data_IF_970066905598
#
_entry.id   IF_970066905598
#
_cell.length_a   1.000
_cell.length_b   1.000
_cell.length_c   1.000
_cell.angle_alpha   90.00
_cell.angle_beta   90.00
_cell.angle_gamma   90.00
#
_symmetry.space_group_name_H-M   'P 1'
#
loop_
_entity.id
_entity.type
_entity.pdbx_description
1 polymer ?
#
# COMPACT_ATOMS: atom_id res chain seq x y z
N UNK A 1 7.31 -7.44 -15.33
CA UNK A 1 8.13 -6.53 -15.28
C UNK A 1 7.28 -5.38 -14.45
N UNK A 2 5.80 -5.02 -15.18
CA UNK A 2 5.36 -3.67 -14.53
C UNK A 2 4.88 -3.83 -12.70
N UNK A 3 4.61 -5.42 -12.35
CA UNK A 3 4.65 -5.54 -11.48
C UNK A 3 5.72 -4.98 -10.13
N UNK A 4 6.91 -5.32 -10.69
CA UNK A 4 8.33 -5.44 -9.78
C UNK A 4 8.25 -3.74 -9.53
N UNK A 5 7.97 -2.82 -10.04
CA UNK A 5 7.83 -1.40 -10.25
C UNK A 5 6.74 -0.82 -9.58
N UNK A 6 5.17 -1.52 -9.62
CA UNK A 6 4.87 -1.18 -8.64
C UNK A 6 4.77 -1.57 -7.30
N UNK A 7 5.33 -2.81 -7.24
CA UNK A 7 5.79 -2.97 -5.79
C UNK A 7 6.61 -1.99 -5.25
N UNK A 8 7.75 -2.03 -6.19
CA UNK A 8 9.13 -1.46 -5.69
C UNK A 8 8.52 0.73 -4.66
N UNK A 9 7.66 0.95 -5.65
CA UNK A 9 6.24 1.90 -5.11
C UNK A 9 5.89 2.14 -4.20
N UNK A 10 5.05 1.06 -3.91
CA UNK A 10 4.17 0.96 -2.95
C UNK A 10 5.18 0.67 -1.33
N UNK A 11 6.32 -0.05 -1.53
CA UNK A 11 7.25 0.29 -0.88
C UNK A 11 7.97 0.97 -0.12
N UNK A 12 8.36 1.68 -1.18
CA UNK A 12 8.86 2.91 -0.68
C UNK A 12 7.50 4.02 -0.05
N UNK A 13 6.36 3.48 -0.32
CA UNK A 13 5.45 4.79 0.08
C UNK A 13 5.35 4.35 1.49
N UNK A 14 5.34 2.77 1.91
CA UNK A 14 5.22 2.41 3.01
C UNK A 14 6.72 2.56 3.64
N UNK A 15 7.24 2.91 2.87
CA UNK A 15 8.93 3.32 4.13
C UNK A 15 8.41 4.80 4.79
N UNK A 16 7.69 5.59 3.66
CA UNK A 16 8.07 6.88 4.14
C UNK A 16 6.78 7.39 5.30
N UNK A 17 5.85 6.55 4.69
CA UNK A 17 4.65 6.87 5.37
C UNK A 17 4.68 6.11 7.27
N UNK A 18 4.90 5.16 7.16
CA UNK A 18 5.31 4.58 8.43
C UNK A 18 6.51 4.06 9.25
N UNK A 19 7.81 4.81 8.57
CA UNK A 19 8.83 4.75 8.83
C UNK A 19 9.61 3.07 9.34
N UNK A 20 9.07 1.93 8.43
CA UNK A 20 9.30 0.20 8.93
C UNK A 20 10.92 0.57 8.25
N UNK A 21 11.49 -0.20 8.35
CA UNK A 21 12.50 -1.71 7.51
C UNK A 21 11.87 -1.76 6.39
N UNK A 22 12.72 -1.91 4.98
CA UNK A 22 12.21 -2.07 3.63
C UNK A 22 12.14 -4.10 4.32
N UNK A 23 13.19 -4.92 4.90
CA UNK A 23 13.35 -5.85 5.53
C UNK A 23 12.19 -6.51 6.42
N UNK A 24 11.38 -5.92 6.69
CA UNK A 24 9.76 -5.66 7.42
C UNK A 24 8.84 -6.02 6.22
N UNK A 25 8.65 -5.37 5.28
CA UNK A 25 7.80 -5.13 3.92
C UNK A 25 8.27 -6.19 3.65
N UNK A 26 7.00 -7.22 3.36
CA UNK A 26 6.89 -8.19 2.18
C UNK A 26 5.62 -8.38 1.65
N UNK A 27 5.34 -9.50 0.39
CA UNK A 27 4.09 -8.95 -0.06
C UNK A 27 3.02 -9.61 1.10
N UNK A 28 3.53 -10.62 1.89
CA UNK A 28 2.20 -10.90 2.92
C UNK A 28 1.74 -9.47 4.37
N UNK A 29 2.84 -8.65 4.08
CA UNK A 29 2.71 -7.88 5.65
C UNK A 29 1.63 -7.42 5.69
N UNK A 30 1.03 -7.14 6.61
CA UNK A 30 -0.11 -6.60 6.70
C UNK A 30 -0.11 -5.17 7.33
N UNK A 31 -0.49 -4.38 6.93
CA UNK A 31 -0.25 -2.87 7.74
C UNK A 31 -0.71 -2.80 8.78
N UNK A 32 -1.46 -3.13 9.53
CA UNK A 32 -1.74 -2.90 10.94
C UNK A 32 -1.04 -3.61 11.78
N UNK A 33 -1.17 -4.97 11.59
CA UNK A 33 -0.61 -6.35 12.41
C UNK A 33 1.13 -6.28 12.05
N UNK A 34 1.32 -5.92 10.67
CA UNK A 34 2.58 -6.47 10.76
C UNK A 34 3.54 -5.21 10.53
N UNK A 35 2.95 -4.09 10.33
CA UNK A 35 3.66 -2.69 10.36
C UNK A 35 3.28 -1.70 10.46
N UNK A 36 2.44 -2.38 12.19
CA UNK A 36 2.22 -1.09 13.17
C UNK A 36 1.33 0.16 13.16
N UNK A 37 0.52 0.05 11.57
CA UNK A 37 -0.09 1.30 11.28
C UNK A 37 -1.50 1.03 11.94
N UNK A 38 -1.70 2.79 12.05
CA UNK A 38 -3.02 2.77 13.11
C UNK A 38 -3.93 3.26 11.84
N UNK A 39 -5.45 3.04 11.98
CA UNK A 39 -6.22 3.70 10.90
C UNK A 39 -6.23 4.86 10.35
N UNK A 40 -5.65 5.60 11.11
CA UNK A 40 -5.26 7.11 9.83
C UNK A 40 -3.97 6.97 8.96
N UNK A 41 -3.20 5.67 10.11
CA UNK A 41 -2.06 5.65 8.90
C UNK A 41 -2.46 5.00 7.02
N UNK A 42 -3.49 3.59 7.19
CA UNK A 42 -3.68 3.42 6.41
C UNK A 42 -4.79 4.31 5.40
N UNK A 43 -5.18 5.64 6.06
CA UNK A 43 -5.56 5.89 4.68
C UNK A 43 -4.78 6.55 4.22
N UNK A 44 -4.11 7.56 5.09
CA UNK A 44 -3.27 8.31 4.59
C UNK A 44 -1.78 7.52 3.26
N UNK A 45 -1.93 6.08 3.41
CA UNK A 45 -1.24 5.21 2.42
C UNK A 45 -2.03 5.15 1.26
N UNK A 46 -3.54 5.01 1.39
CA UNK A 46 -4.18 4.98 0.32
C UNK A 46 -3.94 6.04 -0.46
N UNK A 47 -4.52 7.41 0.02
CA UNK A 47 -4.20 8.72 -0.45
C UNK A 47 -3.07 8.91 -1.42
N UNK A 48 -1.97 8.02 -0.89
CA UNK A 48 -0.82 8.45 -1.51
C UNK A 48 -0.48 7.46 -2.79
N UNK A 49 -0.98 6.11 -2.40
CA UNK A 49 -1.17 5.23 -3.28
C UNK A 49 -1.99 6.25 -4.88
N UNK A 50 -3.45 7.03 -4.00
CA UNK A 50 -4.13 7.43 -5.43
C UNK A 50 -3.04 8.62 -6.09
N UNK A 51 -2.30 9.02 -5.37
CA UNK A 51 -1.50 10.29 -6.17
C UNK A 51 -0.50 9.57 -6.97
N UNK A 52 0.69 8.57 -6.48
CA UNK A 52 1.62 8.11 -7.10
C UNK A 52 1.24 7.23 -8.17
N UNK A 53 -0.31 6.81 -8.00
CA UNK A 53 -0.68 5.69 -9.28
C UNK A 53 -1.31 5.89 -10.60
N UNK A 54 -1.95 7.64 -9.92
CA UNK A 54 -3.14 8.32 -10.54
C UNK A 54 -4.26 7.11 -10.88
N UNK A 55 -4.41 6.93 -9.52
CA UNK A 55 -6.01 6.22 -9.92
C UNK A 55 -7.01 6.78 -8.63
N UNK A 56 -7.79 6.04 -8.30
CA UNK A 56 -9.10 6.36 -7.85
C UNK A 56 -9.50 5.40 -7.00
N UNK A 57 -9.05 5.30 -5.27
CA UNK A 57 -10.02 4.09 -4.71
C UNK A 57 -10.73 4.90 -3.91
N UNK A 58 -12.20 4.38 -4.25
CA UNK A 58 -13.17 4.70 -3.21
C UNK A 58 -12.89 3.85 -1.68
N UNK A 59 -13.78 4.42 -0.83
CA UNK A 59 -13.56 3.99 0.55
C UNK A 59 -14.06 2.85 1.17
N UNK A 60 -14.80 2.34 0.05
CA UNK A 60 -15.43 0.86 0.21
C UNK A 60 -14.48 -0.50 -0.24
N UNK A 61 -13.33 -0.08 -0.99
CA UNK A 61 -12.41 -0.78 -1.65
C UNK A 61 -11.04 -0.36 -0.45
N UNK A 62 -11.03 0.88 0.22
CA UNK A 62 -9.76 0.98 0.56
C UNK A 62 -10.23 0.49 1.80
N UNK A 63 -11.10 -0.14 2.25
CA UNK A 63 -11.39 -1.02 3.68
C UNK A 63 -11.13 -2.13 3.27
N UNK A 64 -11.09 -2.50 2.13
CA UNK A 64 -10.57 -4.01 1.82
C UNK A 64 -9.07 -4.01 1.58
N UNK A 65 -8.26 -2.81 1.09
CA UNK A 65 -6.64 -2.80 0.85
C UNK A 65 -5.73 -3.03 2.60
N UNK A 66 -5.61 -4.09 2.96
CA UNK A 66 -5.45 -4.18 4.54
C UNK A 66 -3.80 -4.97 4.50
N UNK A 67 -3.41 -5.00 3.39
CA UNK A 67 -2.19 -5.68 3.28
C UNK A 67 -1.26 -4.97 2.06
N UNK A 68 0.07 -5.21 1.54
CA UNK A 68 1.26 -4.77 0.64
C UNK A 68 0.26 -6.02 -0.39
N UNK A 69 0.05 -7.04 -0.22
CA UNK A 69 -0.58 -8.13 -1.28
C UNK A 69 -1.87 -7.68 -2.04
N UNK A 70 -2.64 -7.12 -1.18
CA UNK A 70 -4.26 -6.34 -1.28
C UNK A 70 -3.72 -4.96 -2.22
N UNK A 71 -2.81 -4.32 -1.24
CA UNK A 71 -2.21 -2.77 -2.30
C UNK A 71 -1.79 -3.37 -3.94
N UNK A 72 -1.05 -3.86 -4.19
CA UNK A 72 -0.56 -4.49 -5.05
C UNK A 72 -1.64 -4.85 -6.06
N UNK A 73 -2.72 -6.03 -5.96
CA UNK A 73 -3.54 -6.46 -6.43
C UNK A 73 -4.50 -5.12 -7.10
N UNK A 74 -5.04 -4.73 -6.37
CA UNK A 74 -5.92 -3.76 -6.46
C UNK A 74 -5.43 -2.57 -7.73
N UNK A 75 -3.73 -2.16 -6.99
CA UNK A 75 -3.59 -0.97 -8.04
C UNK A 75 -3.13 -1.60 -9.91
N UNK A 76 -2.57 -3.02 -9.64
CA UNK A 76 -2.78 -3.69 -11.18
C UNK A 76 -3.99 -3.74 -11.70
N UNK A 77 -4.80 -4.09 -11.36
CA UNK A 77 -6.37 -3.87 -11.68
C UNK A 77 -7.11 -2.61 -12.48
N UNK A 78 -6.45 -1.49 -11.81
CA UNK A 78 -6.65 -0.04 -11.96
C UNK A 78 -5.81 0.25 -13.40
N UNK A 79 -4.64 -0.37 -13.52
CA UNK A 79 -3.57 0.05 -14.05
C UNK A 79 -3.74 -0.55 -15.75
#
# INVERSE_FOLDING_TARGET
MTDSTTLDKITEIIIDKLGVDKSKINSSARFIEDLGADSLDTVELIMQFEEDFDIEIPDEDAEKILSVNQALNYINKKK
#
